data_IF_272070796251
#
_entry.id   IF_272070796251
#
_cell.length_a   1.000
_cell.length_b   1.000
_cell.length_c   1.000
_cell.angle_alpha   90.00
_cell.angle_beta   90.00
_cell.angle_gamma   90.00
#
_symmetry.space_group_name_H-M   'P 1'
#
loop_
_entity.id
_entity.type
_entity.pdbx_description
1 polymer ?
#
# COMPACT_ATOMS: atom_id res chain seq x y z
N UNK A 1 33.96 -4.53 27.22
CA UNK A 1 33.04 -5.72 27.33
C UNK A 1 32.75 -5.37 28.74
N UNK A 2 33.37 -4.01 29.08
CA UNK A 2 32.51 -3.93 30.83
C UNK A 2 31.08 -3.51 30.84
N UNK A 3 30.74 -2.48 29.93
CA UNK A 3 29.28 -1.94 29.77
C UNK A 3 27.85 -2.77 30.08
N UNK A 4 28.13 -3.76 28.92
CA UNK A 4 26.94 -4.80 29.40
C UNK A 4 26.91 -5.81 30.21
N UNK A 5 28.33 -6.67 30.56
CA UNK A 5 28.26 -6.86 32.46
C UNK A 5 27.96 -6.03 33.01
N UNK A 6 28.09 -4.84 33.44
CA UNK A 6 27.87 -3.85 34.56
C UNK A 6 25.88 -3.83 34.41
N UNK A 7 25.32 -3.87 33.26
CA UNK A 7 24.15 -3.71 32.93
C UNK A 7 23.23 -5.10 33.80
N UNK A 8 24.33 -6.23 33.13
CA UNK A 8 23.67 -7.09 33.68
C UNK A 8 23.88 -7.95 35.03
N UNK A 9 24.98 -7.08 36.02
CA UNK A 9 25.07 -6.84 37.19
C UNK A 9 23.43 -6.02 37.78
N UNK A 10 23.53 -4.77 37.36
CA UNK A 10 22.38 -4.19 37.56
C UNK A 10 20.60 -4.77 37.56
N UNK A 11 20.63 -5.64 36.59
CA UNK A 11 19.34 -6.18 36.20
C UNK A 11 19.42 -7.49 37.33
N UNK A 12 20.23 -8.05 37.89
CA UNK A 12 20.31 -9.77 39.17
C UNK A 12 20.07 -8.78 40.21
N UNK A 13 20.74 -7.25 40.65
CA UNK A 13 20.74 -6.57 41.93
C UNK A 13 19.13 -6.13 42.05
N UNK A 14 18.85 -5.76 40.43
CA UNK A 14 17.03 -4.93 41.15
C UNK A 14 16.17 -6.10 41.17
N UNK A 15 16.71 -7.72 40.66
CA UNK A 15 15.39 -8.56 41.13
C UNK A 15 15.88 -9.08 41.89
N UNK A 16 16.58 -9.42 42.93
CA UNK A 16 17.39 -9.76 44.17
C UNK A 16 16.28 -8.19 45.16
N UNK A 17 16.30 -7.22 44.81
CA UNK A 17 15.35 -6.00 45.53
C UNK A 17 13.47 -6.83 45.58
N UNK A 18 13.07 -6.75 44.57
CA UNK A 18 11.90 -7.10 44.30
C UNK A 18 11.29 -8.36 45.38
N UNK A 19 12.28 -9.47 45.06
CA UNK A 19 12.24 -10.78 46.16
C UNK A 19 11.77 -10.39 47.38
N UNK A 20 13.00 -9.60 47.55
CA UNK A 20 13.10 -9.14 49.26
C UNK A 20 11.73 -8.04 49.80
N UNK A 21 11.09 -7.46 48.76
CA UNK A 21 10.07 -6.28 48.81
C UNK A 21 8.66 -7.53 48.38
N UNK A 22 8.44 -7.89 48.13
CA UNK A 22 7.59 -9.41 48.25
C UNK A 22 7.49 -10.51 49.19
N UNK A 23 8.55 -10.55 49.87
CA UNK A 23 8.51 -11.75 50.95
C UNK A 23 8.28 -10.31 52.25
N UNK A 24 8.94 -9.28 52.48
CA UNK A 24 8.47 -8.21 53.64
C UNK A 24 7.12 -7.40 53.26
N UNK A 25 6.32 -7.71 52.03
CA UNK A 25 5.08 -7.93 52.11
C UNK A 25 4.43 -8.47 52.41
N UNK A 26 4.95 -10.20 51.74
CA UNK A 26 4.01 -11.81 52.60
C UNK A 26 3.75 -11.50 54.03
N UNK A 27 4.42 -10.92 54.65
CA UNK A 27 4.21 -11.16 56.52
C UNK A 27 3.74 -9.94 56.73
N UNK A 28 3.20 -9.12 55.88
CA UNK A 28 2.17 -8.00 56.49
C UNK A 28 1.43 -8.46 56.11
N UNK A 29 0.15 -9.20 55.11
CA UNK A 29 -0.55 -9.30 55.59
C UNK A 29 -1.78 -10.53 55.84
N UNK A 30 -1.24 -10.80 57.35
CA UNK A 30 -1.58 -12.08 57.78
C UNK A 30 -3.18 -11.91 59.11
N UNK A 31 -2.59 -10.53 59.65
CA UNK A 31 -3.28 -10.35 60.81
C UNK A 31 -4.31 -8.79 60.73
N UNK A 32 -5.56 -9.16 59.97
CA UNK A 32 -5.92 -8.23 60.62
C UNK A 32 -8.07 -8.54 59.86
N UNK A 33 -8.50 -9.30 60.06
CA UNK A 33 -9.88 -9.75 59.86
C UNK A 33 -11.04 -8.05 61.09
N UNK A 34 -11.85 -7.55 59.74
CA UNK A 34 -12.76 -7.07 59.81
C UNK A 34 -13.33 -6.34 61.04
N UNK A 35 -13.87 -5.12 60.81
CA UNK A 35 -14.82 -4.37 61.42
C UNK A 35 -14.52 -3.92 63.09
N UNK A 36 -14.09 -2.10 62.27
CA UNK A 36 -15.00 -1.00 62.94
C UNK A 36 -14.62 0.23 62.51
N UNK A 37 -15.40 1.34 62.11
CA UNK A 37 -15.37 2.96 61.64
C UNK A 37 -14.74 2.85 59.94
N UNK A 38 -16.25 3.02 59.51
CA UNK A 38 -16.57 4.28 58.61
C UNK A 38 -16.05 5.75 58.98
N UNK A 39 -15.72 6.45 58.24
CA UNK A 39 -15.07 8.13 58.71
C UNK A 39 -13.85 7.93 58.75
N UNK A 40 -12.72 7.97 57.53
CA UNK A 40 -12.86 9.54 56.36
C UNK A 40 -11.71 8.88 55.16
N UNK A 41 -11.90 9.31 54.67
CA UNK A 41 -11.00 9.67 52.72
C UNK A 41 -12.62 8.56 51.95
N UNK A 42 -13.74 8.56 52.08
CA UNK A 42 -14.52 9.12 50.98
C UNK A 42 -14.26 10.60 50.18
N UNK A 43 -13.04 10.75 49.44
CA UNK A 43 -12.52 11.76 48.75
C UNK A 43 -11.50 11.29 48.08
N UNK A 44 -11.64 10.51 46.71
CA UNK A 44 -11.09 10.45 45.34
C UNK A 44 -11.52 9.45 44.67
N UNK A 45 -12.83 9.18 44.53
CA UNK A 45 -13.76 8.97 43.23
C UNK A 45 -13.51 9.98 42.31
N UNK A 46 -12.82 10.72 42.25
CA UNK A 46 -12.65 11.82 40.96
C UNK A 46 -11.85 11.78 39.97
N UNK A 47 -10.70 10.88 40.29
CA UNK A 47 -9.55 9.87 39.31
C UNK A 47 -9.83 8.63 38.70
N UNK A 48 -10.94 7.62 38.89
CA UNK A 48 -10.65 6.95 38.14
C UNK A 48 -11.74 7.26 37.15
N UNK A 49 -12.60 8.37 36.84
CA UNK A 49 -13.72 8.35 36.15
C UNK A 49 -13.15 9.21 35.36
N UNK A 50 -11.79 9.95 35.47
CA UNK A 50 -10.75 11.08 34.49
C UNK A 50 -10.20 10.19 33.47
N UNK A 51 -9.47 9.06 33.58
CA UNK A 51 -9.25 8.28 33.51
C UNK A 51 -9.42 7.20 32.13
N UNK A 52 -10.99 7.21 32.01
CA UNK A 52 -11.54 6.73 30.92
C UNK A 52 -11.95 7.43 30.01
N UNK A 53 -12.19 9.09 30.43
CA UNK A 53 -12.30 9.94 29.47
C UNK A 53 -11.40 10.18 28.72
N UNK A 54 -10.24 10.20 28.95
CA UNK A 54 -9.02 10.76 27.95
C UNK A 54 -8.39 9.29 27.04
N UNK A 55 -8.88 8.03 27.60
CA UNK A 55 -8.66 6.72 27.00
C UNK A 55 -9.62 7.24 25.22
N UNK A 56 -10.57 7.30 25.52
CA UNK A 56 -11.68 7.03 24.64
C UNK A 56 -11.34 8.39 23.44
N UNK A 57 -11.18 9.61 24.31
CA UNK A 57 -10.70 10.52 23.21
C UNK A 57 -9.56 10.25 22.26
N UNK A 58 -8.60 9.99 22.99
CA UNK A 58 -7.06 9.82 22.61
C UNK A 58 -7.44 8.14 21.31
N UNK A 59 -8.41 7.27 21.89
CA UNK A 59 -8.75 6.32 20.92
C UNK A 59 -9.44 6.75 19.79
N UNK A 60 -10.13 8.07 19.83
CA UNK A 60 -10.91 8.31 18.74
C UNK A 60 -10.00 9.44 17.71
N UNK A 61 -9.20 10.05 18.25
CA UNK A 61 -8.27 10.78 17.90
C UNK A 61 -7.16 9.88 17.03
N UNK A 62 -6.75 9.12 17.30
CA UNK A 62 -6.13 7.51 16.85
C UNK A 62 -6.57 6.90 15.91
N UNK A 63 -7.86 6.95 16.20
CA UNK A 63 -8.92 6.00 15.03
C UNK A 63 -8.87 7.38 13.57
N UNK A 64 -9.20 8.24 13.99
CA UNK A 64 -9.11 9.06 12.66
C UNK A 64 -7.78 9.54 11.96
N UNK A 65 -6.89 9.79 12.66
CA UNK A 65 -5.52 9.45 12.13
C UNK A 65 -5.06 8.53 11.42
N UNK A 66 -5.58 6.88 11.57
CA UNK A 66 -5.07 5.64 11.42
C UNK A 66 -6.32 5.64 9.96
N UNK A 67 -7.45 6.36 9.98
CA UNK A 67 -8.35 6.30 8.81
C UNK A 67 -8.16 7.35 7.73
N UNK A 68 -7.28 8.78 8.52
CA UNK A 68 -6.83 9.52 7.35
C UNK A 68 -5.58 9.04 6.47
N UNK A 69 -4.66 7.99 7.41
CA UNK A 69 -3.82 7.63 6.81
C UNK A 69 -3.81 6.47 6.16
N UNK A 70 -5.21 5.41 6.18
CA UNK A 70 -5.48 4.50 5.49
C UNK A 70 -5.82 5.26 4.41
N UNK A 71 -6.67 6.08 4.24
CA UNK A 71 -7.02 7.61 2.42
C UNK A 71 -5.96 7.72 2.38
N UNK A 72 -4.75 8.17 2.86
CA UNK A 72 -4.03 8.72 1.87
C UNK A 72 -3.05 7.48 1.64
N UNK A 73 -2.64 6.30 2.26
CA UNK A 73 -2.02 4.97 1.83
C UNK A 73 -3.11 4.18 0.38
N UNK A 74 -4.35 4.48 0.71
CA UNK A 74 -5.06 4.17 -0.82
C UNK A 74 -4.79 5.18 -1.92
N UNK A 75 -4.67 6.54 -1.57
CA UNK A 75 -4.52 7.51 -2.51
C UNK A 75 -3.44 7.48 -2.88
N UNK A 76 -2.20 7.22 -2.62
CA UNK A 76 -0.92 6.92 -3.02
C UNK A 76 -0.83 5.42 -3.82
N UNK A 77 -1.29 4.73 -3.30
CA UNK A 77 -1.47 3.20 -4.36
C UNK A 77 -2.05 3.26 -5.83
N UNK A 78 -3.42 4.09 -5.48
CA UNK A 78 -4.00 4.44 -6.60
C UNK A 78 -2.67 5.03 -7.70
N UNK A 79 -2.37 6.32 -7.36
CA UNK A 79 -1.18 7.47 -7.97
C UNK A 79 -0.48 6.40 -8.29
N UNK A 80 0.44 5.90 -8.10
CA UNK A 80 1.78 5.03 -8.30
C UNK A 80 0.94 3.74 -9.08
N UNK A 81 0.15 3.32 -9.14
CA UNK A 81 -0.98 2.23 -10.32
C UNK A 81 -1.31 3.09 -11.43
N UNK A 82 -1.93 4.24 -11.22
CA UNK A 82 -1.65 5.28 -12.48
C UNK A 82 -0.19 5.90 -13.51
N UNK A 83 0.92 6.32 -12.11
CA UNK A 83 1.92 5.91 -12.99
C UNK A 83 2.35 4.62 -13.38
N UNK A 84 2.39 3.82 -13.06
CA UNK A 84 2.81 2.43 -13.43
C UNK A 84 2.59 2.40 -14.77
N UNK A 85 1.26 2.49 -15.09
CA UNK A 85 0.46 2.32 -16.37
C UNK A 85 0.95 3.41 -17.37
N UNK A 86 1.26 5.12 -16.96
CA UNK A 86 1.96 5.82 -17.74
C UNK A 86 3.63 5.65 -18.38
N UNK A 87 4.24 4.79 -17.34
CA UNK A 87 5.11 4.05 -17.53
C UNK A 87 5.17 3.11 -18.81
N UNK A 88 4.71 2.06 -18.36
CA UNK A 88 3.93 0.48 -19.19
C UNK A 88 3.72 1.11 -20.54
N UNK A 89 2.99 2.39 -20.97
CA UNK A 89 2.52 3.00 -21.95
C UNK A 89 3.34 3.57 -22.75
N UNK A 90 4.46 4.22 -21.87
CA UNK A 90 5.42 4.87 -22.61
C UNK A 90 6.57 4.19 -23.09
N UNK A 91 6.90 2.83 -22.53
CA UNK A 91 7.78 1.47 -22.78
C UNK A 91 6.77 0.63 -24.14
N UNK A 92 5.92 0.69 -24.14
CA UNK A 92 5.21 0.45 -25.52
C UNK A 92 5.00 1.02 -26.79
N UNK A 93 5.04 2.16 -26.23
CA UNK A 93 5.37 3.75 -27.31
C UNK A 93 6.46 3.47 -28.02
N UNK A 94 7.64 3.52 -27.10
CA UNK A 94 8.85 3.69 -27.69
C UNK A 94 9.31 2.37 -28.55
N UNK A 95 8.74 0.72 -27.86
CA UNK A 95 9.08 -0.33 -28.73
C UNK A 95 7.98 -0.38 -29.62
N UNK A 96 6.78 0.24 -29.86
CA UNK A 96 6.33 0.43 -31.28
C UNK A 96 6.92 1.22 -32.12
N UNK A 97 7.37 2.01 -31.79
CA UNK A 97 8.21 3.12 -32.38
C UNK A 97 9.07 2.62 -33.01
N UNK A 98 9.85 1.55 -32.49
CA UNK A 98 11.04 1.37 -32.81
C UNK A 98 11.04 -0.38 -33.78
N UNK A 99 9.61 -0.77 -33.56
CA UNK A 99 8.93 -2.09 -34.63
C UNK A 99 9.02 -1.14 -35.83
N UNK A 100 8.58 0.00 -35.87
CA UNK A 100 7.76 0.60 -37.34
C UNK A 100 8.76 1.28 -37.87
N UNK A 101 9.77 2.06 -37.08
CA UNK A 101 10.97 2.05 -37.49
C UNK A 101 12.15 0.93 -38.43
N UNK A 102 12.43 -0.31 -37.55
CA UNK A 102 12.53 -1.33 -37.90
C UNK A 102 11.66 -1.88 -39.36
N UNK A 103 10.57 -2.00 -39.28
CA UNK A 103 9.98 -2.11 -40.86
C UNK A 103 9.88 -0.80 -41.78
N UNK A 104 10.20 -0.07 -41.65
CA UNK A 104 10.58 0.74 -42.42
C UNK A 104 11.58 0.90 -43.47
N UNK A 105 12.50 0.80 -42.54
CA UNK A 105 14.28 0.49 -43.07
C UNK A 105 14.22 -0.97 -43.50
N UNK A 106 12.97 -1.99 -43.17
CA UNK A 106 13.78 -3.33 -43.66
C UNK A 106 12.61 -3.42 -44.84
N UNK A 107 11.98 -2.43 -44.94
CA UNK A 107 11.43 -1.67 -46.81
C UNK A 107 12.55 -1.29 -47.58
N UNK A 108 13.56 -0.98 -47.25
CA UNK A 108 14.77 -0.31 -47.71
C UNK A 108 15.87 -1.03 -47.92
N UNK A 109 15.97 -1.94 -47.89
CA UNK A 109 16.68 -3.57 -47.46
C UNK A 109 18.04 -3.60 -46.51
N UNK A 110 17.89 -4.78 -46.24
CA UNK A 110 18.71 -5.97 -45.58
C UNK A 110 18.51 -5.70 -43.87
N UNK A 111 18.22 -6.74 -43.40
CA UNK A 111 18.95 -7.71 -41.82
C UNK A 111 18.99 -7.22 -41.20
N UNK A 112 18.69 -6.87 -39.95
CA UNK A 112 19.49 -7.44 -38.72
C UNK A 112 18.39 -7.29 -37.40
N UNK A 113 18.60 -8.40 -37.09
CA UNK A 113 17.92 -8.77 -35.83
C UNK A 113 18.70 -8.30 -34.88
N UNK A 114 18.36 -7.35 -33.35
CA UNK A 114 18.89 -7.08 -32.21
C UNK A 114 17.90 -7.41 -31.28
N UNK A 115 18.20 -8.47 -30.56
CA UNK A 115 17.75 -8.59 -29.36
C UNK A 115 17.90 -7.50 -28.17
N UNK A 116 17.15 -6.26 -27.93
CA UNK A 116 17.94 -5.90 -26.60
C UNK A 116 17.27 -5.92 -25.80
N UNK A 117 17.92 -6.53 -24.30
CA UNK A 117 17.71 -6.76 -23.27
C UNK A 117 16.33 -6.32 -22.54
N UNK A 118 15.81 -7.16 -22.02
CA UNK A 118 14.92 -6.63 -20.20
C UNK A 118 16.10 -6.01 -19.41
N UNK A 119 15.58 -4.77 -19.48
CA UNK A 119 16.41 -3.92 -17.71
C UNK A 119 15.28 -4.78 -17.00
N UNK A 120 15.76 -5.54 -15.86
CA UNK A 120 14.74 -5.88 -14.72
C UNK A 120 15.22 -4.87 -13.89
N UNK A 121 14.17 -4.25 -13.37
CA UNK A 121 14.09 -2.87 -12.76
C UNK A 121 13.77 -3.63 -11.32
N UNK A 122 14.60 -4.29 -10.08
CA UNK A 122 14.13 -5.26 -9.15
C UNK A 122 13.12 -3.84 -8.47
N UNK A 123 11.90 -4.72 -8.33
CA UNK A 123 10.86 -4.02 -7.32
C UNK A 123 10.38 -4.96 -6.30
N UNK A 124 10.30 -5.22 -5.34
CA UNK A 124 9.99 -5.95 -4.11
C UNK A 124 9.10 -7.37 -4.55
N UNK A 125 8.92 -8.59 -4.50
CA UNK A 125 8.05 -9.29 -4.77
C UNK A 125 7.12 -9.15 -4.45
N UNK A 126 5.87 -8.94 -4.75
CA UNK A 126 4.38 -9.43 -5.05
C UNK A 126 3.28 -8.51 -5.53
N UNK A 127 3.28 -8.30 -7.08
CA UNK A 127 2.37 -8.40 -8.00
C UNK A 127 2.25 -8.99 -9.28
N UNK A 128 1.79 -9.69 -9.59
CA UNK A 128 2.10 -11.14 -10.63
C UNK A 128 1.92 -10.14 -12.36
N UNK A 129 3.21 -9.72 -12.68
CA UNK A 129 3.02 -8.97 -13.85
C UNK A 129 3.04 -10.01 -15.53
N UNK A 130 1.84 -11.15 -15.00
CA UNK A 130 1.53 -11.74 -15.82
C UNK A 130 -0.52 -11.15 -15.76
N UNK A 131 -0.64 -11.09 -14.62
CA UNK A 131 -2.38 -11.08 -14.48
C UNK A 131 -2.34 -8.85 -14.56
N UNK A 132 -1.40 -8.10 -14.48
CA UNK A 132 -1.33 -6.63 -15.52
C UNK A 132 -1.31 -6.55 -16.79
N UNK A 133 -0.40 -7.29 -17.33
CA UNK A 133 -0.26 -7.75 -18.74
C UNK A 133 -1.47 -8.19 -19.50
N UNK A 134 -1.80 -8.83 -18.65
CA UNK A 134 -3.53 -9.52 -19.17
C UNK A 134 -4.86 -8.83 -18.95
N UNK A 135 -4.86 -7.90 -17.75
CA UNK A 135 -5.56 -7.05 -17.52
C UNK A 135 -5.50 -5.81 -18.14
N UNK A 136 -4.32 -5.48 -19.07
CA UNK A 136 -4.64 -4.71 -20.21
C UNK A 136 -4.59 -4.75 -21.31
N UNK A 137 -4.59 -6.17 -21.45
CA UNK A 137 -5.22 -6.64 -23.07
C UNK A 137 -6.98 -6.58 -22.68
N UNK A 138 -7.22 -7.31 -22.26
CA UNK A 138 -8.81 -7.44 -22.02
C UNK A 138 -9.19 -5.94 -21.66
N UNK A 139 -8.95 -4.76 -21.46
CA UNK A 139 -8.90 -3.84 -21.36
C UNK A 139 -9.34 -2.79 -22.55
N UNK A 140 -8.46 -3.17 -23.67
CA UNK A 140 -7.91 -2.91 -25.14
C UNK A 140 -9.00 -3.36 -25.61
N UNK A 141 -9.03 -5.05 -25.71
CA UNK A 141 -9.93 -5.47 -26.46
C UNK A 141 -12.03 -5.19 -25.67
N UNK A 142 -11.69 -4.58 -24.68
CA UNK A 142 -13.32 -3.52 -24.26
C UNK A 142 -13.36 -3.00 -24.95
N UNK A 143 -12.50 -1.44 -25.31
CA UNK A 143 -12.41 -0.16 -26.13
C UNK A 143 -13.00 -0.58 -27.39
N UNK A 144 -12.08 -1.70 -28.31
CA UNK A 144 -12.74 -2.04 -29.20
C UNK A 144 -13.91 -2.59 -29.38
N UNK A 145 -14.54 -3.29 -28.43
CA UNK A 145 -15.94 -3.74 -28.40
C UNK A 145 -16.50 -2.50 -28.61
N UNK A 146 -16.58 -2.10 -27.69
CA UNK A 146 -17.46 -0.56 -27.43
C UNK A 146 -17.61 0.00 -29.02
N UNK A 147 -16.43 0.69 -29.35
CA UNK A 147 -16.27 0.84 -30.67
C UNK A 147 -17.20 0.37 -31.68
N UNK A 148 -16.99 -0.85 -32.00
CA UNK A 148 -17.88 -1.27 -32.96
C UNK A 148 -19.15 -1.47 -32.58
N UNK A 149 -19.53 -1.59 -31.11
CA UNK A 149 -21.06 -1.26 -31.11
C UNK A 149 -21.47 0.02 -30.81
N UNK A 150 -20.57 0.83 -32.21
CA UNK A 150 -21.43 2.25 -31.89
C UNK A 150 -21.21 3.53 -30.80
N UNK A 151 -20.38 2.87 -29.63
CA UNK A 151 -20.14 3.92 -28.51
C UNK A 151 -19.54 5.12 -29.29
N UNK A 152 -19.30 6.63 -28.75
CA UNK A 152 -18.52 7.55 -29.07
C UNK A 152 -17.01 7.14 -28.34
N UNK A 153 -15.84 7.99 -28.74
CA UNK A 153 -14.94 8.09 -27.85
C UNK A 153 -14.85 8.89 -26.87
N UNK A 154 -15.85 10.03 -26.43
CA UNK A 154 -15.91 10.27 -25.13
C UNK A 154 -16.92 9.39 -24.56
N UNK A 155 -17.69 8.27 -24.62
CA UNK A 155 -18.83 7.95 -24.23
C UNK A 155 -17.48 6.62 -23.44
N UNK A 156 -17.28 5.85 -24.59
CA UNK A 156 -16.04 4.83 -23.94
C UNK A 156 -15.46 5.88 -23.24
N UNK A 157 -14.48 6.73 -22.85
CA UNK A 157 -13.75 7.46 -21.96
C UNK A 157 -14.54 7.98 -21.05
N UNK A 158 -15.60 7.83 -20.83
CA UNK A 158 -16.35 7.91 -19.44
C UNK A 158 -16.59 6.71 -18.61
N UNK A 159 -17.27 5.57 -19.73
CA UNK A 159 -17.66 4.62 -19.12
C UNK A 159 -15.90 3.65 -18.98
N UNK A 160 -15.11 3.96 -19.66
CA UNK A 160 -13.63 3.36 -18.98
C UNK A 160 -12.77 3.67 -18.12
N UNK A 161 -13.24 5.16 -17.86
CA UNK A 161 -12.40 6.08 -16.64
C UNK A 161 -11.18 6.23 -17.49
N UNK A 162 -11.10 6.64 -18.71
CA UNK A 162 -10.16 6.83 -19.50
C UNK A 162 -10.10 7.99 -20.13
N UNK A 163 -8.35 8.54 -20.63
CA UNK A 163 -8.38 9.85 -21.31
C UNK A 163 -9.04 9.85 -22.55
N UNK A 164 -10.04 10.64 -23.39
CA UNK A 164 -10.27 10.87 -25.19
C UNK A 164 -8.88 10.76 -25.85
N UNK A 165 -8.26 11.21 -25.18
CA UNK A 165 -6.55 10.64 -26.39
C UNK A 165 -6.11 9.31 -26.14
N UNK A 166 -6.19 8.81 -24.98
CA UNK A 166 -6.00 6.90 -24.84
C UNK A 166 -6.77 5.99 -25.30
N UNK A 167 -7.93 6.75 -25.04
CA UNK A 167 -8.81 5.82 -26.11
C UNK A 167 -8.74 5.92 -27.75
N UNK A 168 -8.53 7.04 -28.25
CA UNK A 168 -8.28 6.95 -29.60
C UNK A 168 -6.75 6.58 -29.83
N UNK A 169 -6.09 6.91 -29.15
CA UNK A 169 -4.99 5.59 -29.57
C UNK A 169 -4.89 4.97 -29.69
N UNK A 170 -5.43 3.68 -28.68
CA UNK A 170 -5.65 2.51 -28.29
C UNK A 170 -6.01 2.14 -29.51
N UNK A 171 -7.79 2.69 -30.28
CA UNK A 171 -7.96 2.06 -31.37
C UNK A 171 -7.76 2.32 -32.98
N UNK A 172 -6.69 3.45 -32.47
CA UNK A 172 -6.00 3.39 -33.69
C UNK A 172 -4.61 2.61 -33.69
N UNK A 173 -4.37 1.99 -32.84
CA UNK A 173 -3.42 1.36 -32.79
C UNK A 173 -3.51 -0.13 -32.65
N UNK A 174 -5.00 -0.60 -32.56
CA UNK A 174 -5.66 -2.07 -33.00
C UNK A 174 -6.32 -1.79 -34.56
N UNK A 175 -6.22 -1.17 -35.12
CA UNK A 175 -7.00 -0.90 -36.28
C UNK A 175 -5.81 -1.23 -37.54
N UNK A 176 -4.73 -1.52 -37.19
CA UNK A 176 -3.30 -1.55 -37.84
C UNK A 176 -4.00 -3.20 -38.57
N UNK A 177 -4.81 -3.90 -38.18
CA UNK A 177 -4.60 -5.31 -38.63
C UNK A 177 -6.05 -5.28 -39.28
N UNK A 178 -7.22 -4.68 -39.27
CA UNK A 178 -8.10 -5.45 -40.44
C UNK A 178 -8.23 -4.47 -41.99
N UNK A 179 -7.52 -3.88 -42.10
CA UNK A 179 -7.18 -2.99 -43.80
C UNK A 179 -6.34 -3.90 -44.91
N UNK A 180 -6.53 -5.17 -44.76
CA UNK A 180 -5.96 -6.03 -45.88
C UNK A 180 -6.99 -6.95 -46.68
N UNK A 181 -8.11 -6.28 -47.48
CA UNK A 181 -8.55 -7.41 -48.35
C UNK A 181 -8.72 -6.74 -49.74
#
# INVERSE_FOLDING_TARGET
MDNINILVIISIMIGIIFIILSFVFKDKAEKNETDDKVEDLVSTDEEAEKIDFDKDQVMEEISNKILELNDYSSFIKQELNDKHKELLFLYQLINEKEKNMKKLSNINNIKKEEKHQQVIVDTPKQLDSKNISKDIRDKNDEIHNLHRNGYSVTDIAKVMGLGRGEVKLILELGVTKENKN
#
